data_IF_259439517319
#
_entry.id   IF_259439517319
#
_cell.length_a   1.000
_cell.length_b   1.000
_cell.length_c   1.000
_cell.angle_alpha   90.00
_cell.angle_beta   90.00
_cell.angle_gamma   90.00
#
_symmetry.space_group_name_H-M   'P 1'
#
loop_
_entity.id
_entity.type
_entity.pdbx_description
1 polymer ?
#
# COMPACT_ATOMS: atom_id res chain seq x y z
N UNK A 1 -15.57 7.19 14.58
CA UNK A 1 -14.46 6.54 13.72
C UNK A 1 -14.72 4.86 14.17
N UNK A 2 -14.48 3.89 13.33
CA UNK A 2 -14.72 2.31 14.01
C UNK A 2 -13.41 2.20 13.02
N UNK A 3 -12.42 1.49 13.99
CA UNK A 3 -11.24 1.17 13.19
C UNK A 3 -10.97 -0.36 13.50
N UNK A 4 -10.48 -0.93 12.52
CA UNK A 4 -10.22 -2.12 11.89
C UNK A 4 -9.03 -2.41 13.09
N UNK A 5 -9.34 -3.85 14.05
CA UNK A 5 -8.34 -4.37 15.00
C UNK A 5 -7.19 -5.71 14.58
N UNK A 6 -8.20 -6.10 13.14
CA UNK A 6 -7.57 -7.81 12.61
C UNK A 6 -6.15 -7.36 12.26
N UNK A 7 -5.44 -7.92 12.79
CA UNK A 7 -3.83 -8.51 12.11
C UNK A 7 -3.74 -9.39 10.73
N UNK A 8 -3.09 -8.43 9.71
CA UNK A 8 -2.92 -9.43 8.35
C UNK A 8 -1.34 -9.65 8.54
N UNK A 9 -1.10 -10.55 7.85
CA UNK A 9 0.22 -10.75 7.53
C UNK A 9 1.44 -9.85 6.30
N UNK A 10 0.37 -8.90 5.77
CA UNK A 10 0.82 -8.30 5.02
C UNK A 10 0.16 -6.71 4.92
N UNK A 11 0.54 -5.45 4.92
CA UNK A 11 -0.27 -4.48 5.00
C UNK A 11 0.06 -3.92 3.49
N UNK A 12 -0.71 -2.92 2.97
CA UNK A 12 -0.11 -2.40 1.67
C UNK A 12 -0.74 -0.64 1.79
N UNK A 13 0.00 -0.06 1.36
CA UNK A 13 -0.14 1.29 1.11
C UNK A 13 -0.19 2.04 0.12
N UNK A 14 -1.32 2.76 -0.50
CA UNK A 14 -1.47 3.36 -1.50
C UNK A 14 -1.57 4.66 -1.69
N UNK A 15 -0.16 5.48 -2.33
CA UNK A 15 -0.61 6.85 -2.25
C UNK A 15 -1.15 7.26 -4.15
N UNK A 16 -2.44 8.02 -4.32
CA UNK A 16 -3.25 8.20 -5.10
C UNK A 16 -2.86 9.69 -5.85
N UNK A 17 -2.26 9.68 -6.46
CA UNK A 17 -2.07 10.96 -7.61
C UNK A 17 -3.13 11.19 -8.88
N UNK A 18 -3.24 11.97 -9.33
CA UNK A 18 -4.10 12.14 -10.71
C UNK A 18 -3.97 11.00 -11.65
N UNK A 19 -2.32 10.82 -11.80
CA UNK A 19 -1.64 9.85 -13.09
C UNK A 19 -1.10 8.76 -13.10
N UNK A 20 -0.93 8.35 -11.41
CA UNK A 20 -0.03 7.87 -10.95
C UNK A 20 -0.54 6.88 -9.77
N UNK A 21 -0.23 6.15 -9.41
CA UNK A 21 -0.56 5.37 -8.06
C UNK A 21 0.83 4.75 -7.38
N UNK A 22 1.27 5.10 -6.62
CA UNK A 22 1.91 4.51 -5.67
C UNK A 22 1.54 3.51 -5.08
N UNK A 23 2.35 1.92 -4.73
CA UNK A 23 2.17 0.89 -4.53
C UNK A 23 3.32 0.82 -3.39
N UNK A 24 3.18 0.58 -1.82
CA UNK A 24 4.07 -0.06 -1.17
C UNK A 24 3.35 -1.24 -0.33
N UNK A 25 4.14 -2.47 -0.25
CA UNK A 25 3.90 -3.87 0.08
C UNK A 25 4.43 -4.13 1.56
N UNK A 26 4.46 -4.27 2.43
CA UNK A 26 4.91 -4.78 3.76
C UNK A 26 4.93 -5.76 4.59
N UNK A 27 5.64 -6.49 5.35
CA UNK A 27 4.90 -7.50 6.24
C UNK A 27 5.08 -7.21 7.47
N UNK A 28 4.74 -7.94 8.69
CA UNK A 28 4.67 -7.04 9.88
C UNK A 28 5.95 -6.79 10.28
N UNK A 29 6.79 -6.95 10.02
CA UNK A 29 8.08 -6.46 10.53
C UNK A 29 8.33 -5.16 10.00
N UNK A 30 8.10 -4.54 9.41
CA UNK A 30 7.86 -3.48 8.02
C UNK A 30 9.09 -3.73 7.07
N UNK A 31 9.29 -4.60 6.86
CA UNK A 31 9.90 -5.29 5.31
C UNK A 31 9.59 -4.75 4.60
N UNK A 32 9.88 -3.83 3.42
CA UNK A 32 9.29 -4.08 2.31
C UNK A 32 9.55 -4.83 1.49
N UNK A 33 8.42 -5.56 0.68
CA UNK A 33 7.98 -6.34 -0.66
C UNK A 33 7.71 -6.06 -1.49
N UNK A 34 7.42 -4.81 -1.83
CA UNK A 34 7.33 -4.17 -3.08
C UNK A 34 7.24 -2.66 -3.01
N UNK A 35 7.80 -2.26 -3.54
CA UNK A 35 7.69 -0.97 -3.47
C UNK A 35 7.89 0.05 -5.35
N UNK A 36 6.88 0.45 -5.50
CA UNK A 36 6.27 0.95 -7.59
C UNK A 36 5.85 2.15 -7.68
N UNK A 37 5.95 2.58 -8.67
CA UNK A 37 5.05 3.74 -9.21
C UNK A 37 4.36 3.16 -10.54
N UNK A 38 3.29 3.19 -10.49
CA UNK A 38 1.85 2.81 -11.40
C UNK A 38 2.13 3.93 -12.03
N UNK A 39 1.73 3.73 -13.37
CA UNK A 39 0.85 5.12 -14.35
C UNK A 39 -0.07 4.60 -14.63
N UNK A 40 -1.18 5.42 -14.02
CA UNK A 40 -2.63 5.42 -14.25
C UNK A 40 -3.42 5.84 -15.76
N UNK A 41 -4.24 5.12 -16.45
CA UNK A 41 -4.49 5.63 -17.64
C UNK A 41 -5.99 6.43 -16.87
N UNK A 42 -6.13 7.13 -17.25
CA UNK A 42 -7.88 8.14 -17.29
C UNK A 42 -8.91 7.54 -17.42
#
# INVERSE_FOLDING_TARGET
MRFYRGVHRYYCGIDLHARTMYLCLMDRQGTILVHEGIACEP
#
